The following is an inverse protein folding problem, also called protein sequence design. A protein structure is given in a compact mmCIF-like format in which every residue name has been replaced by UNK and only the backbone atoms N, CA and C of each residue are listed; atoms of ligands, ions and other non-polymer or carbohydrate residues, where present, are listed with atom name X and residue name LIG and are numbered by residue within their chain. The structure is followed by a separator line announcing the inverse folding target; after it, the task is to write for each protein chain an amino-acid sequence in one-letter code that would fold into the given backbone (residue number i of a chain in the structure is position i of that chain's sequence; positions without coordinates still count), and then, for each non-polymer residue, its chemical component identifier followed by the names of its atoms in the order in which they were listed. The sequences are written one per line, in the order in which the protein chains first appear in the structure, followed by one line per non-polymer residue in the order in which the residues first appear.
data_IF_687297428945
#
_entry.id   IF_687297428945
#
_cell.length_a   1.000
_cell.length_b   1.000
_cell.length_c   1.000
_cell.angle_alpha   90.00
_cell.angle_beta   90.00
_cell.angle_gamma   90.00
#
_symmetry.space_group_name_H-M   'P 1'
#
loop_
_entity.id
_entity.type
_entity.pdbx_description
1 polymer ?
#
# COMPACT_ATOMS: atom_id res chain seq x y z
N UNK A 1 -10.88 -0.91 -26.02
CA UNK A 1 -9.61 -1.48 -25.36
C UNK A 1 -10.41 -2.21 -24.19
N UNK A 2 -9.95 -3.56 -23.77
CA UNK A 2 -10.51 -4.49 -22.92
C UNK A 2 -10.32 -3.38 -21.77
N UNK A 3 -11.63 -3.31 -20.79
CA UNK A 3 -11.37 -3.28 -19.06
C UNK A 3 -10.40 -4.17 -18.70
N UNK A 4 -9.35 -3.58 -17.42
CA UNK A 4 -8.71 -4.36 -16.83
C UNK A 4 -9.80 -5.09 -15.43
N UNK A 5 -9.83 -6.19 -15.16
CA UNK A 5 -10.68 -6.70 -14.40
C UNK A 5 -9.95 -7.00 -13.26
N UNK A 6 -10.00 -6.45 -11.94
CA UNK A 6 -9.06 -6.24 -11.07
C UNK A 6 -10.29 -7.00 -9.78
N UNK A 7 -9.08 -7.76 -8.65
CA UNK A 7 -9.97 -8.46 -7.72
C UNK A 7 -9.50 -7.39 -6.26
N UNK A 8 -9.69 -7.06 -5.03
CA UNK A 8 -9.02 -6.44 -4.02
C UNK A 8 -9.14 -7.32 -3.05
N UNK A 9 -8.19 -7.86 -2.02
CA UNK A 9 -8.26 -8.27 -0.61
C UNK A 9 -7.54 -7.26 -0.06
N UNK A 10 -9.15 -6.80 1.09
CA UNK A 10 -8.75 -5.50 1.97
C UNK A 10 -9.19 -4.09 1.46
N UNK A 11 -10.71 -3.88 1.71
CA UNK A 11 -11.33 -2.61 1.18
C UNK A 11 -10.75 -1.74 2.01
N UNK A 12 -9.26 -1.14 2.51
CA UNK A 12 -8.81 -0.20 3.49
C UNK A 12 -9.09 1.33 2.91
N UNK A 13 -8.54 2.46 3.78
CA UNK A 13 -7.87 3.82 2.69
C UNK A 13 -7.31 3.76 1.58
N UNK A 14 -6.43 2.98 0.83
CA UNK A 14 -5.44 2.32 -0.22
C UNK A 14 -6.50 2.01 -1.29
N UNK A 15 -7.41 1.30 -0.91
CA UNK A 15 -8.40 0.80 -1.53
C UNK A 15 -9.31 1.51 -1.97
N UNK A 16 -9.94 2.63 -0.70
CA UNK A 16 -10.84 3.35 -1.38
C UNK A 16 -9.83 4.46 -1.86
N UNK A 17 -9.20 5.16 -1.90
CA UNK A 17 -8.22 5.89 -2.52
C UNK A 17 -7.85 5.67 -4.09
N UNK A 18 -7.92 4.13 -4.62
CA UNK A 18 -7.76 3.90 -6.14
C UNK A 18 -9.20 3.61 -6.41
N UNK A 19 -10.11 3.26 -5.29
CA UNK A 19 -11.39 3.16 -6.31
C UNK A 19 -12.11 4.57 -6.97
N UNK A 20 -12.03 5.32 -5.79
CA UNK A 20 -12.31 6.95 -6.06
C UNK A 20 -11.35 7.58 -7.25
N UNK A 21 -9.97 7.10 -7.24
CA UNK A 21 -9.22 7.49 -7.87
C UNK A 21 -9.59 7.35 -9.66
N UNK A 22 -10.13 5.78 -10.14
CA UNK A 22 -10.68 5.50 -11.26
C UNK A 22 -11.62 5.77 -11.40
N UNK A 23 -12.57 6.26 -10.56
CA UNK A 23 -13.61 7.50 -10.96
C UNK A 23 -13.46 8.95 -11.08
N UNK A 24 -12.33 9.01 -10.51
CA UNK A 24 -12.11 10.68 -10.21
C UNK A 24 -11.78 10.92 -11.88
N UNK A 25 -10.54 10.21 -12.50
CA UNK A 25 -10.23 9.96 -13.65
C UNK A 25 -10.70 10.11 -14.75
N UNK A 26 -11.71 9.48 -14.95
CA UNK A 26 -12.70 9.60 -15.96
C UNK A 26 -13.55 10.79 -16.82
N UNK A 27 -13.65 12.18 -16.19
CA UNK A 27 -13.82 13.25 -16.65
C UNK A 27 -12.78 14.18 -16.76
N UNK A 28 -10.87 13.03 -16.74
CA UNK A 28 -9.85 13.90 -17.08
C UNK A 28 -9.12 13.84 -18.35
N UNK A 29 -8.53 14.61 -18.81
CA UNK A 29 -7.67 14.04 -20.04
C UNK A 29 -6.24 13.94 -19.43
N UNK A 30 -5.11 14.02 -20.37
CA UNK A 30 -3.74 14.19 -20.07
C UNK A 30 -3.41 15.31 -19.54
N UNK A 31 -3.84 16.67 -19.71
CA UNK A 31 -2.97 17.87 -19.26
C UNK A 31 -3.86 17.77 -17.56
N UNK A 32 -4.86 16.45 -17.32
CA UNK A 32 -5.00 16.35 -16.03
C UNK A 32 -4.86 15.78 -14.61
N UNK A 33 -3.61 15.09 -15.03
CA UNK A 33 -3.19 13.95 -15.18
C UNK A 33 -2.39 14.01 -13.69
N UNK A 34 -2.43 14.53 -13.05
CA UNK A 34 -2.06 15.37 -11.53
C UNK A 34 -1.84 14.17 -10.58
N UNK A 35 -1.28 13.57 -10.14
CA UNK A 35 -1.04 12.16 -9.43
C UNK A 35 -1.01 11.07 -10.22
N UNK A 36 -0.65 10.85 -11.61
CA UNK A 36 -0.12 9.39 -12.14
C UNK A 36 1.07 10.31 -12.70
N UNK A 37 2.10 9.32 -13.17
CA UNK A 37 3.29 9.38 -13.59
C UNK A 37 2.70 9.17 -15.31
N UNK A 38 1.95 8.45 -15.83
CA UNK A 38 1.78 8.17 -17.64
C UNK A 38 0.30 8.35 -17.34
N UNK A 39 -0.50 9.00 -18.41
CA UNK A 39 -1.60 8.80 -18.67
C UNK A 39 -1.87 7.74 -18.53
N UNK A 40 -1.64 7.08 -19.99
CA UNK A 40 -1.87 5.76 -20.68
C UNK A 40 -0.41 5.22 -20.61
N UNK A 41 -0.75 3.42 -20.20
CA UNK A 41 0.81 2.76 -20.31
C UNK A 41 -0.22 1.49 -21.52
N UNK A 42 0.59 1.34 -22.24
CA UNK A 42 0.28 0.44 -23.50
C UNK A 42 -1.28 0.31 -24.25
N UNK A 43 -2.18 1.80 -23.94
CA UNK A 43 -3.30 1.42 -24.41
C UNK A 43 -4.15 1.66 -23.34
N UNK A 44 -3.56 1.17 -22.17
CA UNK A 44 -4.66 1.07 -21.06
C UNK A 44 -4.63 2.78 -20.22
N UNK A 45 -5.51 2.96 -20.10
CA UNK A 45 -6.15 4.98 -19.45
C UNK A 45 -6.35 4.75 -17.91
N UNK A 46 -6.18 5.26 -16.99
CA UNK A 46 -6.12 5.31 -15.66
C UNK A 46 -7.62 5.06 -15.20
N UNK A 47 -8.47 5.46 -16.03
CA UNK A 47 -9.83 4.47 -15.50
C UNK A 47 -10.43 3.27 -16.09
N UNK A 48 -9.44 2.60 -17.10
CA UNK A 48 -9.69 1.32 -17.55
C UNK A 48 -9.39 0.31 -16.93
N UNK A 49 -9.99 0.85 -15.71
CA UNK A 49 -10.09 -0.60 -14.55
C UNK A 49 -10.88 -0.91 -14.22
N UNK A 50 -11.70 -2.01 -13.68
CA UNK A 50 -13.23 -2.53 -12.88
C UNK A 50 -12.70 -3.25 -11.98
N UNK A 51 -13.24 -3.28 -10.89
CA UNK A 51 -13.36 -3.89 -9.83
C UNK A 51 -14.37 -4.87 -9.49
N UNK A 52 -14.39 -6.38 -9.59
CA UNK A 52 -15.09 -6.92 -9.70
C UNK A 52 -15.30 -8.40 -8.85
N UNK A 53 -14.35 -8.05 -7.95
CA UNK A 53 -14.52 -8.89 -6.73
C UNK A 53 -13.47 -8.49 -5.65
N UNK A 54 -14.17 -8.21 -4.32
CA UNK A 54 -13.36 -7.49 -2.91
C UNK A 54 -13.60 -8.68 -1.80
N UNK A 55 -12.65 -8.82 -1.02
CA UNK A 55 -12.63 -9.24 0.25
C UNK A 55 -12.49 -8.60 1.38
N UNK A 56 -13.50 -8.08 2.34
CA UNK A 56 -12.92 -7.62 3.17
C UNK A 56 -13.26 -8.85 4.33
N UNK A 57 -13.46 -8.41 6.00
CA UNK A 57 -13.36 -9.11 7.27
C UNK A 57 -14.55 -8.07 8.05
N UNK A 58 -14.92 -6.66 7.98
CA UNK A 58 -14.96 -5.87 8.58
C UNK A 58 -16.21 -6.07 8.17
N UNK A 59 -17.50 -6.37 9.23
CA UNK A 59 -19.06 -6.20 9.64
C UNK A 59 -19.34 -5.06 8.86
N UNK A 60 -18.80 -4.13 9.08
CA UNK A 60 -19.51 -2.74 7.97
C UNK A 60 -19.68 -2.52 6.81
N UNK A 61 -18.83 -3.56 6.13
CA UNK A 61 -18.20 -4.15 4.37
C UNK A 61 -18.56 -5.16 3.79
N UNK A 62 -18.63 -6.15 4.74
CA UNK A 62 -18.88 -7.56 3.80
C UNK A 62 -20.79 -7.38 4.11
N UNK A 63 -20.60 -7.94 2.81
CA UNK A 63 -22.30 -7.68 1.90
C UNK A 63 -22.54 -6.47 1.90
N UNK A 64 -22.03 -5.32 1.71
CA UNK A 64 -22.42 -4.03 0.95
C UNK A 64 -21.78 -3.99 -0.56
N UNK A 65 -22.10 -3.19 -1.08
CA UNK A 65 -21.25 -2.51 -2.27
C UNK A 65 -20.28 -2.23 -2.17
N UNK A 66 -19.31 -2.33 -2.96
CA UNK A 66 -18.14 -1.60 -3.15
C UNK A 66 -18.16 -0.16 -3.08
N UNK A 67 -18.92 0.22 -3.78
CA UNK A 67 -19.27 1.76 -4.09
C UNK A 67 -19.72 2.78 -2.52
N UNK A 68 -20.06 1.82 -1.77
CA UNK A 68 -20.32 2.42 -0.39
C UNK A 68 -19.52 1.82 0.98
N UNK A 69 -18.88 0.28 0.44
CA UNK A 69 -18.21 0.05 1.52
C UNK A 69 -16.43 0.57 1.51
N UNK A 70 -16.08 1.22 0.60
CA UNK A 70 -14.99 1.98 1.07
C UNK A 70 -15.07 3.51 1.66
N UNK A 71 -16.38 3.56 1.78
CA UNK A 71 -16.73 4.53 2.73
C UNK A 71 -17.02 4.29 4.07
N UNK A 72 -17.04 3.14 4.29
CA UNK A 72 -17.39 2.73 5.85
C UNK A 72 -16.30 2.23 6.64
N UNK A 73 -16.46 2.89 7.69
CA UNK A 73 -15.07 3.03 8.86
C UNK A 73 -14.72 1.48 9.06
N UNK A 74 -13.50 1.76 9.68
CA UNK A 74 -12.82 2.18 9.94
C UNK A 74 -11.66 3.31 8.42
N UNK A 75 -12.04 3.05 7.67
CA UNK A 75 -11.55 3.85 6.43
C UNK A 75 -11.98 5.93 6.80
N UNK A 76 -10.95 6.39 6.70
CA UNK A 76 -10.46 7.31 7.15
C UNK A 76 -9.68 8.83 6.13
N UNK A 77 -9.58 8.24 4.91
CA UNK A 77 -8.62 8.88 3.71
C UNK A 77 -9.66 9.60 3.47
N UNK A 78 -9.05 10.90 2.52
CA UNK A 78 -9.98 11.84 2.19
C UNK A 78 -10.90 11.73 0.80
N UNK A 79 -12.23 12.16 0.91
CA UNK A 79 -13.03 12.15 -0.05
C UNK A 79 -13.01 12.47 -1.14
N UNK A 80 -11.82 12.75 -2.06
CA UNK A 80 -11.90 13.32 -3.21
C UNK A 80 -12.76 13.07 -4.41
N UNK A 81 -13.28 11.87 -4.62
CA UNK A 81 -14.81 11.63 -5.62
C UNK A 81 -15.61 10.85 -4.81
N UNK A 82 -16.92 11.60 -4.26
CA UNK A 82 -18.13 11.21 -3.48
C UNK A 82 -19.02 9.97 -4.31
N UNK A 83 -19.13 10.89 -5.25
CA UNK A 83 -20.06 10.28 -6.28
C UNK A 83 -19.76 8.65 -7.32
N UNK A 84 -19.55 7.47 -6.24
CA UNK A 84 -18.95 6.13 -7.12
C UNK A 84 -20.44 5.53 -7.43
N UNK A 85 -21.00 5.58 -8.76
CA UNK A 85 -21.59 4.38 -9.15
C UNK A 85 -21.82 2.99 -8.58
N UNK A 86 -23.06 2.83 -8.35
CA UNK A 86 -23.29 1.31 -8.07
C UNK A 86 -22.38 0.27 -8.55
N UNK A 87 -21.30 -0.78 -8.16
CA UNK A 87 -20.81 -1.75 -8.95
C UNK A 87 -21.41 -3.00 -9.35
N UNK A 88 -22.26 -3.43 -8.25
CA UNK A 88 -23.19 -4.11 -8.26
C UNK A 88 -21.98 -5.90 -7.73
N UNK A 89 -21.08 -5.07 -6.66
CA UNK A 89 -19.97 -5.97 -6.23
C UNK A 89 -19.81 -6.29 -5.44
N UNK A 90 -20.64 -6.63 -4.83
CA UNK A 90 -20.68 -7.21 -2.87
C UNK A 90 -19.12 -7.70 -2.22
N UNK A 91 -18.81 -6.74 -1.22
CA UNK A 91 -18.04 -7.44 -0.26
C UNK A 91 -18.11 -8.69 0.15
N UNK A 92 -17.35 -9.81 -0.14
CA UNK A 92 -17.66 -10.86 0.50
C UNK A 92 -16.55 -11.04 1.44
N UNK A 93 -16.78 -12.21 2.48
CA UNK A 93 -16.25 -12.30 3.63
C UNK A 93 -14.73 -13.70 3.05
N UNK A 94 -13.69 -12.45 3.96
CA UNK A 94 -12.48 -13.06 4.07
C UNK A 94 -11.88 -14.12 4.57
N UNK A 95 -10.96 -14.12 4.99
CA UNK A 95 -10.20 -15.38 5.57
C UNK A 95 -9.10 -14.14 6.60
N UNK A 96 -9.57 -14.56 8.01
CA UNK A 96 -8.79 -13.63 8.99
C UNK A 96 -7.58 -14.08 8.81
N UNK A 97 -7.50 -15.14 9.34
CA UNK A 97 -5.63 -15.24 9.88
C UNK A 97 -4.95 -14.36 10.41
N UNK A 98 -3.38 -14.06 10.74
CA UNK A 98 -3.12 -13.13 11.24
C UNK A 98 -3.65 -11.64 10.62
N UNK A 99 -4.41 -11.36 9.98
CA UNK A 99 -5.11 -10.04 9.56
C UNK A 99 -5.21 -8.96 10.68
N UNK A 100 -5.17 -9.48 11.79
CA UNK A 100 -6.20 -8.65 12.76
C UNK A 100 -5.45 -8.94 13.93
N UNK A 101 -4.32 -7.63 14.06
CA UNK A 101 -3.27 -7.89 15.55
C UNK A 101 -4.15 -7.55 17.08
N UNK A 102 -4.11 -8.25 17.79
CA UNK A 102 -4.28 -8.40 19.58
C UNK A 102 -4.57 -7.06 19.98
N UNK A 103 -3.68 -6.21 19.69
CA UNK A 103 -3.68 -5.13 20.76
C UNK A 103 -4.78 -3.87 20.17
N UNK A 104 -4.88 -4.31 19.18
CA UNK A 104 -6.28 -3.37 18.42
C UNK A 104 -7.46 -3.54 18.89
N UNK A 105 -7.87 -4.62 19.76
CA UNK A 105 -8.91 -4.95 20.54
C UNK A 105 -9.57 -3.82 21.31
N UNK A 106 -8.23 -3.22 22.17
CA UNK A 106 -8.89 -2.44 23.30
C UNK A 106 -9.20 -0.64 22.55
N UNK A 107 -8.72 -0.45 21.63
CA UNK A 107 -9.23 0.71 20.79
C UNK A 107 -10.60 0.92 20.47
N UNK A 108 -11.50 2.25 20.11
CA UNK A 108 -13.12 2.38 20.23
C UNK A 108 -12.83 1.29 18.75
N UNK A 109 -14.59 1.10 18.56
CA UNK A 109 -15.01 0.44 17.30
C UNK A 109 -15.01 1.50 16.04
N UNK A 110 -14.62 2.36 16.23
CA UNK A 110 -14.63 3.53 14.53
C UNK A 110 -13.17 3.36 14.22
N UNK A 111 -12.16 3.33 14.99
CA UNK A 111 -10.55 3.35 14.63
C UNK A 111 -10.17 1.71 14.37
N UNK A 112 -10.82 0.67 14.54
CA UNK A 112 -9.80 -0.17 14.15
C UNK A 112 -11.49 -1.20 13.63
N UNK A 113 -10.58 -2.15 12.85
CA UNK A 113 -11.74 -3.04 12.32
C UNK A 113 -12.30 -3.78 12.80
N UNK A 114 -13.92 -4.64 12.39
CA UNK A 114 -14.44 -5.49 13.69
C UNK A 114 -14.69 -6.37 12.74
N UNK A 115 -13.98 -7.97 12.69
CA UNK A 115 -14.51 -9.29 12.22
C UNK A 115 -15.73 -9.31 12.56
N UNK A 116 -16.66 -9.18 11.02
CA UNK A 116 -18.25 -9.94 10.72
C UNK A 116 -18.04 -11.12 11.69
N UNK A 117 -19.64 -11.52 12.29
CA UNK A 117 -20.03 -12.76 12.56
C UNK A 117 -20.06 -13.75 11.10
N UNK A 118 -20.03 -13.45 9.76
CA UNK A 118 -20.03 -14.19 8.57
C UNK A 118 -19.12 -15.76 8.95
N UNK A 119 -19.04 -16.53 7.82
CA UNK A 119 -18.27 -17.94 8.23
C UNK A 119 -17.38 -17.31 7.13
N UNK A 120 -16.28 -17.37 7.91
CA UNK A 120 -14.74 -17.19 7.14
C UNK A 120 -14.63 -17.82 5.58
N UNK A 121 -14.19 -17.80 4.61
CA UNK A 121 -14.31 -18.04 3.04
C UNK A 121 -12.88 -18.86 3.73
N UNK A 122 -13.17 -20.50 2.76
CA UNK A 122 -12.08 -21.19 2.33
C UNK A 122 -11.50 -20.60 1.38
N UNK A 123 -9.82 -21.68 1.15
CA UNK A 123 -9.42 -21.23 -0.23
C UNK A 123 -10.27 -21.35 -1.56
N UNK A 124 -10.94 -22.90 -1.36
CA UNK A 124 -11.95 -23.09 -2.79
C UNK A 124 -12.99 -21.87 -2.87
N UNK A 125 -13.29 -21.40 -1.91
CA UNK A 125 -14.06 -20.03 -2.11
C UNK A 125 -14.05 -19.13 -2.66
N UNK A 126 -12.70 -18.54 -1.99
CA UNK A 126 -11.77 -17.40 -2.72
C UNK A 126 -11.35 -17.46 -4.20
N UNK A 127 -10.81 -19.13 -4.19
CA UNK A 127 -10.03 -19.27 -5.66
C UNK A 127 -11.09 -19.56 -6.58
N UNK A 128 -13.01 -20.09 -6.65
CA UNK A 128 -13.87 -19.87 -7.30
C UNK A 128 -14.42 -18.61 -7.66
N UNK A 129 -14.74 -17.58 -6.27
CA UNK A 129 -14.99 -15.88 -6.45
C UNK A 129 -14.05 -15.37 -7.50
N UNK A 130 -12.40 -15.40 -7.55
CA UNK A 130 -11.74 -15.16 -8.47
C UNK A 130 -11.49 -15.56 -9.93
N UNK A 131 -11.73 -16.75 -10.02
CA UNK A 131 -12.57 -17.23 -11.48
C UNK A 131 -13.54 -16.82 -12.00
N UNK A 132 -14.45 -17.07 -11.34
CA UNK A 132 -16.60 -16.41 -11.41
C UNK A 132 -16.30 -15.52 -11.91
N UNK A 133 -16.11 -14.35 -11.35
CA UNK A 133 -15.93 -13.04 -11.76
C UNK A 133 -14.64 -12.21 -13.07
N UNK A 134 -14.16 -13.71 -13.40
CA UNK A 134 -13.29 -13.42 -14.62
C UNK A 134 -12.00 -12.31 -14.03
N UNK A 135 -11.27 -12.76 -12.53
CA UNK A 135 -10.42 -11.97 -12.48
C UNK A 135 -9.57 -11.85 -12.97
N UNK A 136 -8.57 -10.79 -13.38
CA UNK A 136 -7.32 -11.02 -13.68
C UNK A 136 -5.77 -10.53 -12.73
N UNK A 137 -6.28 -9.79 -12.15
CA UNK A 137 -5.08 -9.36 -10.96
C UNK A 137 -5.97 -9.01 -9.44
N UNK A 138 -5.33 -9.49 -8.59
CA UNK A 138 -6.06 -9.82 -7.17
C UNK A 138 -4.50 -8.75 -6.88
N UNK A 139 -5.14 -7.95 -6.15
CA UNK A 139 -4.57 -6.54 -5.07
C UNK A 139 -4.47 -7.19 -3.55
N UNK A 140 -3.63 -7.03 -3.37
CA UNK A 140 -3.09 -7.22 -1.69
C UNK A 140 -3.36 -6.14 -1.10
N UNK A 141 -4.26 -5.50 -0.17
CA UNK A 141 -4.19 -4.42 0.85
C UNK A 141 -4.30 -4.79 2.08
N UNK A 142 -3.98 -5.74 2.70
CA UNK A 142 -4.16 -6.70 3.81
C UNK A 142 -3.03 -6.01 4.72
N UNK A 143 -3.86 -5.82 6.48
CA UNK A 143 -2.69 -4.97 7.40
C UNK A 143 -1.37 -5.47 7.12
N UNK A 144 -0.32 -4.30 7.81
CA UNK A 144 0.92 -4.54 7.97
C UNK A 144 0.88 -5.66 9.12
N UNK A 145 1.72 -6.67 8.67
CA UNK A 145 2.17 -7.78 9.81
C UNK A 145 1.07 -8.78 9.92
N UNK A 146 0.59 -8.76 8.46
CA UNK A 146 -0.29 -9.94 7.97
C UNK A 146 0.41 -11.12 7.18
N UNK A 147 1.03 -12.01 7.98
CA UNK A 147 1.64 -12.23 6.83
C UNK A 147 1.39 -14.25 6.46
N UNK A 148 0.57 -14.52 6.78
CA UNK A 148 -0.35 -15.73 6.76
C UNK A 148 -1.30 -15.25 6.01
N UNK A 149 -1.98 -14.36 5.99
CA UNK A 149 -3.38 -13.87 5.12
C UNK A 149 -2.54 -13.10 3.91
N UNK A 150 -1.62 -12.42 3.89
CA UNK A 150 -0.70 -12.38 2.58
C UNK A 150 0.25 -13.68 2.07
N UNK A 151 0.30 -14.69 2.71
CA UNK A 151 0.78 -15.58 1.62
C UNK A 151 -0.81 -16.42 1.13
N UNK A 152 -1.94 -16.96 1.96
CA UNK A 152 -3.13 -17.04 2.00
C UNK A 152 -3.30 -16.79 0.81
N UNK A 153 -3.50 -15.54 0.55
CA UNK A 153 -3.96 -14.86 -0.88
C UNK A 153 -3.31 -14.99 -2.09
N UNK A 154 -1.82 -14.64 -1.72
CA UNK A 154 -0.79 -15.10 -3.28
C UNK A 154 -1.02 -16.37 -3.27
N UNK A 155 -1.76 -17.40 -2.74
CA UNK A 155 -1.43 -19.00 -3.10
C UNK A 155 -2.71 -18.97 -3.37
N UNK A 156 -4.24 -18.20 -3.09
CA UNK A 156 -5.00 -18.44 -4.03
C UNK A 156 -5.08 -17.50 -5.45
N UNK A 157 -4.48 -16.76 -5.91
CA UNK A 157 -4.33 -15.60 -6.86
C UNK A 157 -3.37 -16.49 -7.86
N UNK A 158 -2.61 -17.73 -7.23
CA UNK A 158 -1.60 -18.69 -7.66
C UNK A 158 -2.73 -19.73 -8.39
N UNK A 159 -3.20 -19.77 -8.00
CA UNK A 159 -4.09 -21.30 -7.91
C UNK A 159 -5.69 -21.18 -8.76
N UNK A 160 -5.73 -20.05 -8.84
CA UNK A 160 -6.65 -18.99 -9.37
C UNK A 160 -6.33 -18.60 -11.23
N UNK A 161 -5.17 -18.71 -11.48
CA UNK A 161 -4.15 -18.43 -12.59
C UNK A 161 -4.58 -16.78 -12.78
N UNK A 162 -4.35 -15.98 -11.69
CA UNK A 162 -4.93 -14.93 -11.49
C UNK A 162 -3.11 -14.36 -11.17
N UNK A 163 -3.14 -12.71 -11.58
CA UNK A 163 -2.14 -12.35 -11.69
C UNK A 163 -1.70 -11.84 -10.17
N UNK A 164 -0.86 -11.37 -9.46
CA UNK A 164 -0.51 -10.71 -8.16
C UNK A 164 -0.07 -9.43 -7.93
N UNK A 165 -0.48 -8.56 -7.50
CA UNK A 165 -0.24 -7.27 -6.71
C UNK A 165 -0.09 -7.01 -5.20
N UNK A 166 1.20 -7.60 -4.96
CA UNK A 166 1.16 -7.65 -3.17
C UNK A 166 2.01 -5.66 -2.91
N UNK A 167 0.67 -5.01 -2.21
CA UNK A 167 0.78 -3.65 -1.68
C UNK A 167 1.66 -3.64 -0.28
N UNK A 168 1.94 -5.02 0.02
CA UNK A 168 2.13 -4.34 1.52
C UNK A 168 3.62 -5.10 1.83
N UNK A 169 4.51 -4.61 2.77
CA UNK A 169 5.57 -5.31 3.17
C UNK A 169 5.83 -6.17 3.22
N UNK A 170 4.75 -7.75 2.90
CA UNK A 170 5.25 -8.89 3.61
C UNK A 170 6.62 -9.56 2.39
N UNK A 171 7.53 -10.08 2.24
CA UNK A 171 8.61 -10.73 1.18
C UNK A 171 7.21 -11.68 0.69
N UNK A 172 6.66 -11.28 -0.96
CA UNK A 172 5.92 -12.30 -1.96
C UNK A 172 6.95 -12.19 -3.07
N UNK A 173 6.41 -11.34 -3.51
CA UNK A 173 7.67 -11.08 -5.38
C UNK A 173 9.18 -10.88 -4.89
N UNK A 174 9.72 -10.53 -3.56
CA UNK A 174 10.86 -10.35 -3.65
C UNK A 174 11.66 -11.77 -3.37
N UNK A 175 10.48 -12.85 -2.32
CA UNK A 175 11.39 -13.97 -1.93
C UNK A 175 11.54 -15.22 -3.43
N UNK A 176 12.60 -15.35 -3.39
CA UNK A 176 12.78 -16.23 -4.62
C UNK A 176 11.92 -17.45 -4.50
N UNK A 177 11.80 -18.11 -3.60
CA UNK A 177 10.41 -19.48 -3.83
C UNK A 177 9.20 -19.38 -4.20
N UNK A 178 8.45 -17.74 -3.73
CA UNK A 178 7.49 -17.14 -4.62
C UNK A 178 7.70 -16.92 -5.82
N UNK A 179 8.44 -15.87 -6.15
CA UNK A 179 8.47 -15.54 -7.26
C UNK A 179 9.03 -16.66 -8.41
N UNK A 180 9.37 -17.75 -8.25
CA UNK A 180 10.04 -18.94 -8.88
C UNK A 180 8.52 -19.84 -9.28
N UNK A 181 7.09 -19.95 -7.94
CA UNK A 181 6.39 -20.31 -8.84
C UNK A 181 5.40 -19.34 -9.37
N UNK A 182 5.56 -18.62 -9.43
CA UNK A 182 4.77 -17.75 -10.12
C UNK A 182 5.03 -17.70 -11.78
N UNK A 183 6.43 -17.49 -11.47
CA UNK A 183 7.26 -17.82 -13.25
C UNK A 183 6.88 -19.09 -13.53
N UNK A 184 6.48 -20.17 -13.06
CA UNK A 184 6.48 -21.32 -13.55
C UNK A 184 4.88 -21.31 -13.90
N UNK A 185 4.09 -20.85 -13.56
CA UNK A 185 2.64 -21.03 -13.83
C UNK A 185 3.00 -19.75 -15.32
N UNK A 186 3.84 -19.07 -15.51
CA UNK A 186 3.61 -17.54 -16.17
C UNK A 186 2.59 -16.70 -15.88
N UNK A 187 2.61 -16.55 -14.86
CA UNK A 187 1.40 -15.56 -13.75
C UNK A 187 2.56 -14.17 -13.53
N UNK A 188 2.09 -13.19 -14.08
CA UNK A 188 2.70 -12.00 -13.56
C UNK A 188 2.76 -11.62 -11.73
N UNK A 189 3.76 -11.26 -11.34
CA UNK A 189 3.34 -11.08 -9.59
C UNK A 189 4.84 -9.84 -9.85
N UNK A 190 3.66 -8.68 -9.15
CA UNK A 190 4.23 -7.10 -8.62
C UNK A 190 3.96 -6.93 -6.88
N UNK A 191 5.17 -6.52 -6.73
CA UNK A 191 5.42 -6.43 -5.17
C UNK A 191 7.32 -6.30 -4.92
N UNK A 192 7.40 -5.90 -3.78
CA UNK A 192 6.34 -5.78 -2.21
C UNK A 192 6.78 -4.32 -1.85
N UNK A 193 5.67 -3.81 -1.10
CA UNK A 193 5.50 -2.79 -0.53
C UNK A 193 5.69 -1.46 -1.59
N UNK A 194 4.34 -0.94 -1.73
CA UNK A 194 3.88 -0.28 -2.73
C UNK A 194 4.79 1.12 -2.04
N UNK A 195 5.22 1.70 -3.30
CA UNK A 195 5.70 3.35 -3.24
C UNK A 195 4.52 4.32 -2.89
N UNK A 196 4.85 5.50 -2.40
CA UNK A 196 4.14 6.55 -2.72
C UNK A 196 4.96 7.72 -3.83
N UNK A 197 4.08 8.51 -3.80
CA UNK A 197 4.82 9.48 -5.30
C UNK A 197 5.86 10.24 -4.54
N UNK A 198 5.46 10.64 -3.57
CA UNK A 198 6.16 11.50 -2.31
C UNK A 198 6.07 11.24 -0.96
N UNK A 199 6.69 10.45 -0.16
CA UNK A 199 6.75 9.68 0.86
C UNK A 199 8.17 10.15 1.58
N UNK A 200 8.24 10.21 2.60
CA UNK A 200 9.45 10.43 3.72
C UNK A 200 10.55 9.92 3.43
N UNK A 201 10.46 8.45 3.12
CA UNK A 201 11.41 8.10 2.48
C UNK A 201 12.40 8.34 1.85
N UNK A 202 11.37 8.68 -0.04
CA UNK A 202 12.10 9.39 -1.03
C UNK A 202 12.47 10.43 -0.79
N UNK A 203 11.83 11.41 0.30
CA UNK A 203 12.82 12.92 0.61
C UNK A 203 13.79 12.63 1.01
N UNK A 204 14.16 11.88 2.09
CA UNK A 204 15.13 11.38 2.96
C UNK A 204 15.97 10.91 2.19
N UNK A 205 15.82 9.78 1.26
CA UNK A 205 16.95 9.76 0.54
C UNK A 205 17.72 10.49 -0.49
N UNK A 206 16.74 11.58 -1.09
CA UNK A 206 17.08 12.46 -2.58
C UNK A 206 17.85 13.76 -1.36
N UNK A 207 17.86 14.02 -0.10
CA UNK A 207 18.35 14.98 0.41
C UNK A 207 19.79 14.57 0.77
N UNK A 208 20.31 12.72 1.14
CA UNK A 208 20.94 12.54 1.17
C UNK A 208 21.96 12.00 0.44
N UNK A 209 21.77 11.67 -1.12
CA UNK A 209 22.02 11.67 -1.84
C UNK A 209 22.86 13.35 -2.23
N UNK A 210 22.23 14.18 -2.29
CA UNK A 210 22.31 15.84 -1.81
C UNK A 210 23.24 16.14 -1.30
N UNK A 211 23.36 15.53 0.08
CA UNK A 211 24.17 16.11 1.12
C UNK A 211 25.84 15.17 0.24
N UNK A 212 25.95 13.96 -0.07
CA UNK A 212 26.39 13.17 -0.71
C UNK A 212 27.59 14.08 -1.99
N UNK A 213 26.75 14.22 -2.61
CA UNK A 213 26.85 15.16 -4.02
C UNK A 213 27.53 16.51 -4.46
N UNK A 214 27.11 16.98 -2.98
CA UNK A 214 27.88 18.29 -2.63
C UNK A 214 28.90 18.64 -1.33
N UNK A 215 29.40 17.08 -1.32
CA UNK A 215 30.64 17.13 -0.10
C UNK A 215 30.01 17.04 1.19
N UNK A 216 29.03 17.20 1.54
CA UNK A 216 28.22 17.43 3.08
C UNK A 216 28.16 16.21 4.14
N UNK A 217 28.99 15.68 4.60
CA UNK A 217 29.37 14.69 5.63
C UNK A 217 27.86 14.44 6.18
N UNK A 218 26.90 13.37 6.23
CA UNK A 218 26.32 13.09 6.90
C UNK A 218 26.40 12.07 8.45
N UNK A 219 26.09 13.09 9.53
CA UNK A 219 26.53 12.08 10.95
C UNK A 219 25.49 11.95 12.02
N UNK A 220 24.21 12.44 11.96
CA UNK A 220 23.47 11.52 12.36
C UNK A 220 22.17 11.86 11.22
N UNK A 221 20.98 11.44 11.71
CA UNK A 221 19.41 11.23 10.60
C UNK A 221 18.34 10.34 11.36
N UNK A 222 17.13 11.17 11.74
CA UNK A 222 16.23 10.54 12.14
C UNK A 222 14.76 11.13 11.02
N UNK A 223 13.91 9.79 11.30
CA UNK A 223 12.59 10.17 10.28
C UNK A 223 11.43 9.83 11.14
N UNK A 224 11.14 10.38 11.79
CA UNK A 224 9.63 10.48 12.67
C UNK A 224 8.23 10.42 11.85
N UNK A 225 7.91 9.36 11.86
CA UNK A 225 6.11 9.58 11.08
C UNK A 225 4.88 8.82 12.28
N UNK A 226 3.89 10.00 12.36
CA UNK A 226 2.70 9.98 13.04
C UNK A 226 1.67 9.81 12.05
N UNK A 227 0.40 9.16 12.21
CA UNK A 227 -0.83 9.15 11.40
C UNK A 227 -1.87 8.61 12.14
N UNK A 228 -3.07 8.85 11.44
CA UNK A 228 -4.08 8.41 12.37
C UNK A 228 -4.99 7.59 11.42
N UNK A 229 -4.71 6.83 10.56
CA UNK A 229 -5.12 5.82 10.20
C UNK A 229 -5.20 4.24 10.42
N UNK A 230 -6.26 3.41 10.52
CA UNK A 230 -6.23 2.13 11.06
C UNK A 230 -4.17 1.02 10.36
N UNK A 231 -3.72 1.82 9.22
CA UNK A 231 -2.39 1.17 9.21
C UNK A 231 -1.18 1.87 10.05
N UNK A 232 -1.43 2.70 10.48
CA UNK A 232 -0.33 3.45 11.94
C UNK A 232 -1.12 2.45 13.00
N UNK A 233 -2.20 2.82 13.09
CA UNK A 233 -2.45 2.00 14.32
C UNK A 233 -1.96 0.32 14.96
N UNK A 234 -2.07 -0.26 13.55
CA UNK A 234 -1.48 -1.44 13.67
C UNK A 234 -0.03 -1.89 13.47
N UNK A 235 0.55 -0.77 13.27
CA UNK A 235 2.09 -0.77 13.38
C UNK A 235 2.53 -0.05 14.74
N UNK A 236 1.75 0.15 15.85
CA UNK A 236 1.74 0.17 17.16
C UNK A 236 2.43 -0.89 17.82
N UNK A 237 2.18 -2.04 17.21
CA UNK A 237 2.57 -3.64 17.40
C UNK A 237 4.43 -3.81 17.29
N UNK A 238 5.19 -3.32 18.01
CA UNK A 238 6.42 -3.63 17.19
C UNK A 238 7.14 -4.66 16.66
N UNK A 239 6.08 -6.10 17.34
CA UNK A 239 6.49 -7.28 16.58
C UNK A 239 6.21 -7.45 15.25
N UNK A 240 4.84 -6.93 15.00
CA UNK A 240 4.60 -6.54 13.49
C UNK A 240 5.37 -5.76 12.45
N UNK A 241 6.52 -5.16 13.39
CA UNK A 241 6.79 -3.92 12.54
C UNK A 241 8.61 -4.57 12.34
N UNK A 242 9.09 -5.43 12.16
CA UNK A 242 10.64 -5.95 12.05
C UNK A 242 11.08 -5.56 10.39
N UNK A 243 10.14 -6.56 9.61
CA UNK A 243 10.49 -6.52 7.94
C UNK A 243 10.45 -4.65 7.87
N UNK A 244 9.49 -3.88 8.33
CA UNK A 244 9.36 -2.59 7.75
C UNK A 244 10.40 -1.93 8.08
N UNK A 245 10.80 -1.81 9.68
CA UNK A 245 11.56 -0.83 10.03
C UNK A 245 13.04 -1.58 9.81
N UNK A 246 13.54 -2.43 9.21
CA UNK A 246 14.64 -2.99 8.18
C UNK A 246 15.08 -2.52 6.78
N UNK A 247 13.33 -2.46 6.42
CA UNK A 247 13.92 -1.98 4.70
C UNK A 247 13.41 -0.47 4.75
N UNK A 248 12.80 -0.11 5.41
CA UNK A 248 12.95 1.55 5.92
C UNK A 248 14.45 2.24 6.12
N UNK A 249 15.43 1.47 7.08
CA UNK A 249 16.66 2.22 7.05
C UNK A 249 17.39 1.69 6.15
N UNK A 250 17.27 0.39 5.66
CA UNK A 250 18.31 0.29 4.52
C UNK A 250 17.99 0.84 3.30
N UNK A 251 16.64 1.32 3.15
CA UNK A 251 16.61 2.59 1.69
C UNK A 251 17.33 3.70 2.34
N UNK A 252 17.92 4.29 3.09
CA UNK A 252 18.72 5.32 3.60
C UNK A 252 20.10 4.54 2.99
N UNK A 253 20.23 3.59 4.31
CA UNK A 253 21.70 3.27 4.36
C UNK A 253 22.25 3.35 2.84
N UNK A 254 21.35 2.62 1.90
CA UNK A 254 22.08 1.91 0.75
C UNK A 254 22.77 3.36 -0.05
N UNK A 255 22.11 4.71 0.17
CA UNK A 255 22.16 5.77 -0.29
C UNK A 255 23.24 6.43 0.15
N UNK A 256 24.23 5.94 1.53
CA UNK A 256 24.91 6.34 1.87
C UNK A 256 26.58 5.62 1.10
N UNK A 257 27.22 6.79 0.93
CA UNK A 257 28.84 6.28 1.02
C UNK A 257 29.32 5.29 1.90
N UNK A 258 28.82 6.08 3.65
CA UNK A 258 29.60 5.24 4.35
C UNK A 258 28.70 4.79 5.51
N UNK A 259 27.88 3.10 5.80
CA UNK A 259 27.03 3.06 6.89
C UNK A 259 26.99 4.06 8.14
N UNK A 260 26.38 4.88 8.27
CA UNK A 260 26.04 5.15 9.55
C UNK A 260 25.81 4.18 10.69
N UNK A 261 26.33 4.23 11.67
CA UNK A 261 26.11 3.02 13.18
C UNK A 261 24.89 3.41 13.42
N UNK A 262 24.16 1.81 13.71
CA UNK A 262 22.78 2.05 14.42
C UNK A 262 22.28 3.57 15.73
N UNK A 263 22.66 3.67 16.63
CA UNK A 263 22.78 4.37 17.22
C UNK A 263 22.54 6.18 16.31
N UNK A 264 23.42 6.45 15.74
CA UNK A 264 23.53 7.55 14.27
C UNK A 264 21.90 7.55 13.46
N UNK A 265 21.38 6.75 13.53
CA UNK A 265 20.34 6.48 12.33
C UNK A 265 18.86 6.02 12.80
N UNK A 266 17.80 7.01 13.08
CA UNK A 266 16.35 6.26 13.34
C UNK A 266 15.35 6.45 12.17
N UNK A 267 14.86 5.67 11.82
CA UNK A 267 13.92 5.20 10.89
C UNK A 267 12.46 4.03 10.90
N UNK A 268 11.63 5.42 11.35
CA UNK A 268 10.25 3.54 11.33
C UNK A 268 9.02 4.91 12.04
N UNK A 269 8.06 4.45 12.21
CA UNK A 269 6.69 5.01 12.69
C UNK A 269 7.11 5.29 14.20
N UNK A 270 6.42 6.29 14.51
CA UNK A 270 6.71 7.36 15.84
C UNK A 270 5.21 6.70 16.08
N UNK A 271 4.09 6.72 16.20
CA UNK A 271 2.85 7.32 16.94
C UNK A 271 1.90 7.18 16.06
N UNK A 272 0.42 7.10 16.40
CA UNK A 272 -0.77 7.31 16.27
C UNK A 272 -1.46 8.11 17.14
N UNK A 273 -1.22 8.87 15.96
CA UNK A 273 -2.69 10.08 16.45
C UNK A 273 -4.03 10.42 15.71
N UNK A 274 -4.71 10.09 16.56
CA UNK A 274 -6.22 10.04 15.84
C UNK A 274 -6.99 10.75 14.73
N UNK A 275 -6.79 11.89 15.59
CA UNK A 275 -7.70 13.21 14.68
C UNK A 275 -6.46 13.29 13.26
N UNK A 276 -5.09 12.54 13.12
CA UNK A 276 -4.72 12.81 11.58
C UNK A 276 -5.46 12.08 10.83
N UNK A 277 -6.05 11.23 11.08
CA UNK A 277 -6.76 10.35 10.18
C UNK A 277 -5.78 10.03 9.02
N UNK A 278 -5.92 9.61 7.67
CA UNK A 278 -4.91 9.38 6.90
C UNK A 278 -3.54 10.65 5.99
N UNK A 279 -4.20 11.41 7.02
CA UNK A 279 -2.94 12.15 6.89
C UNK A 279 -1.73 11.66 7.62
N UNK A 280 -0.48 11.75 7.06
CA UNK A 280 1.12 11.50 7.37
C UNK A 280 1.90 12.46 8.02
N UNK A 281 2.22 12.71 8.67
CA UNK A 281 3.37 13.83 8.88
C UNK A 281 4.93 12.80 9.40
N UNK A 282 5.86 13.56 8.26
CA UNK A 282 6.91 12.79 8.89
C UNK A 282 7.62 14.32 9.31
N UNK A 283 8.61 14.26 10.37
CA UNK A 283 9.40 15.10 10.95
C UNK A 283 11.13 13.94 10.58
N UNK A 284 11.81 15.07 9.78
CA UNK A 284 13.30 14.43 9.35
C UNK A 284 13.88 15.42 9.90
N UNK A 285 15.54 15.25 10.48
CA UNK A 285 16.00 15.58 10.95
C UNK A 285 17.15 15.25 10.76
N UNK A 286 18.09 15.82 9.64
CA UNK A 286 19.67 15.44 9.53
C UNK A 286 20.52 16.16 10.18
N UNK A 287 21.57 16.27 10.69
CA UNK A 287 23.15 16.33 10.86
C UNK A 287 24.37 16.42 10.35
N UNK A 288 25.13 17.11 10.20
CA UNK A 288 25.93 16.95 9.48
C UNK A 288 27.42 18.21 9.59
N UNK A 289 28.21 18.22 8.02
CA UNK A 289 29.26 18.61 8.61
C UNK A 289 29.79 19.17 7.33
N UNK A 290 29.79 20.91 7.06
CA UNK A 290 29.84 21.48 5.73
C UNK A 290 31.68 21.72 5.39
N UNK A 291 32.15 22.42 4.32
CA UNK A 291 33.69 23.11 4.66
C UNK A 291 33.69 23.05 5.70
N UNK A 292 35.03 23.02 6.44
CA UNK A 292 35.98 23.21 7.27
C UNK A 292 35.52 22.88 8.69
N UNK A 293 34.81 20.92 8.69
CA UNK A 293 34.03 20.54 9.97
C UNK A 293 33.04 21.53 10.69
N UNK A 294 32.51 22.65 9.76
CA UNK A 294 31.26 23.63 10.32
C UNK A 294 29.91 22.12 10.34
N UNK A 295 29.49 22.48 12.08
CA UNK A 295 28.40 21.87 11.65
C UNK A 295 27.28 22.03 11.02
N UNK A 296 26.12 21.69 10.82
CA UNK A 296 24.66 21.85 10.08
C UNK A 296 23.77 20.85 10.11
N UNK A 297 22.39 21.48 10.61
CA UNK A 297 21.71 20.63 10.53
C UNK A 297 20.15 21.20 9.73
N UNK A 298 19.84 19.97 9.10
CA UNK A 298 18.59 20.13 8.32
C UNK A 298 17.37 19.44 8.61
N UNK A 299 16.16 20.38 9.21
CA UNK A 299 14.63 20.00 9.45
C UNK A 299 13.72 20.10 9.02
N UNK A 300 13.08 19.33 8.15
CA UNK A 300 11.98 18.75 7.35
C UNK A 300 10.77 18.18 8.01
N UNK A 301 9.85 19.52 7.98
CA UNK A 301 8.10 18.39 8.15
C UNK A 301 7.18 18.65 6.80
N UNK A 302 7.21 17.07 6.61
CA UNK A 302 6.39 16.80 5.48
C UNK A 302 4.90 16.22 5.95
N UNK A 303 3.84 16.77 5.26
CA UNK A 303 2.26 16.65 5.45
C UNK A 303 1.90 16.02 4.28
N UNK A 304 1.41 14.36 3.95
CA UNK A 304 0.51 14.18 2.67
C UNK A 304 -0.27 13.39 3.32
N UNK A 305 -1.58 13.31 2.82
CA UNK A 305 -2.76 11.86 2.79
C UNK A 305 -2.12 10.44 2.04
N UNK A 306 -1.89 9.85 3.06
CA UNK A 306 -1.10 8.79 3.05
C UNK A 306 -1.60 7.59 1.79
N UNK A 307 -2.89 7.80 1.81
CA UNK A 307 -3.60 6.46 0.24
C UNK A 307 -3.57 7.35 -1.02
N UNK A 308 -4.05 7.79 -0.85
CA UNK A 308 -4.02 8.74 -2.15
C UNK A 308 -2.89 8.83 -2.64
N UNK A 309 -1.65 9.29 -2.24
CA UNK A 309 -0.13 8.62 -2.34
C UNK A 309 -0.06 8.05 -2.81
N UNK A 310 -0.27 6.72 -2.43
CA UNK A 310 -0.03 5.44 -3.54
C UNK A 310 -1.08 5.01 -4.46
N UNK A 311 -2.29 5.61 -4.80
CA UNK A 311 -3.26 5.11 -5.29
C UNK A 311 -2.76 5.24 -6.88
N UNK A 312 -2.33 6.43 -7.05
CA UNK A 312 -1.77 6.48 -9.02
C UNK A 312 -0.45 5.23 -9.25
N UNK A 313 0.87 5.32 -8.17
CA UNK A 313 1.47 4.56 -8.30
C UNK A 313 0.75 2.59 -8.56
N UNK A 314 -0.16 2.73 -7.54
CA UNK A 314 -0.68 0.86 -7.80
C UNK A 314 -2.14 1.15 -9.38
N UNK A 315 -2.31 2.48 -9.65
CA UNK A 315 -2.88 2.77 -11.03
C UNK A 315 -1.93 1.87 -12.11
N UNK A 316 -0.98 2.87 -12.13
CA UNK A 316 0.55 2.31 -13.20
C UNK A 316 0.90 0.93 -12.71
N UNK A 317 0.69 0.50 -11.41
CA UNK A 317 1.09 -1.29 -11.35
C UNK A 317 -0.14 -2.09 -12.32
N UNK A 318 -1.05 -2.18 -11.93
CA UNK A 318 -2.23 -2.63 -12.39
C UNK A 318 -2.01 -2.68 -13.91
N UNK A 319 -1.76 -1.46 -14.33
CA UNK A 319 -1.38 -1.44 -16.01
C UNK A 319 -0.50 -2.36 -16.70
N UNK A 320 0.93 -1.89 -16.15
CA UNK A 320 2.28 -2.96 -15.92
C UNK A 320 1.63 -4.23 -15.72
N UNK A 321 1.11 -4.72 -15.25
CA UNK A 321 0.70 -6.47 -14.31
C UNK A 321 -0.12 -6.80 -15.47
N UNK A 322 -1.52 -5.91 -16.28
CA UNK A 322 -1.83 -6.71 -17.43
C UNK A 322 -1.42 -6.35 -18.65
N UNK A 323 -0.65 -5.35 -19.08
CA UNK A 323 0.50 -5.28 -20.27
C UNK A 323 1.46 -6.96 -20.11
N UNK A 324 2.11 -7.22 -18.89
CA UNK A 324 2.53 -8.60 -18.95
C UNK A 324 1.62 -9.52 -18.74
N UNK A 325 0.48 -9.83 -18.68
CA UNK A 325 -0.58 -11.06 -18.95
C UNK A 325 -0.80 -10.88 -20.75
N UNK A 326 -0.73 -10.10 -21.13
CA UNK A 326 -0.95 -9.80 -22.86
C UNK A 326 0.19 -10.06 -23.28
N UNK A 327 1.73 -9.74 -22.96
CA UNK A 327 2.69 -10.70 -23.54
C UNK A 327 3.45 -11.66 -22.99
N UNK A 328 2.70 -12.38 -22.26
CA UNK A 328 2.76 -13.55 -21.63
C UNK A 328 4.79 -13.60 -21.18
#
# INVERSE_FOLDING_TARGET
MSTIKIAIAGLGNCASSLIQGIEYYKSKNINDAIGLMHWEVGGYRPYDIDVVAAFDIDKRKVGKDISEAIFSLPNCTTVFCDNIPKKDVAVSMGKILDGVSEHIATYDDKYKFIPSDEKEATKDEIVSILKDSGTEILLNFLPVGSEEAARFYAECALEAGVAYINNMPVFIASDPKWSQRFKDKGIPIIGDDIKAQLGATITHRTLVDMFQKRGVRLEKTYQLNTGGNTDFLNMLNRNRLSSKKTSKTEAVQSVLKDRLDDENIHVGPSDYVPWQKDNKVCYLRMEGKLFGDVPMNLELRLSVEDSPNSAGVVIDAIRCCKLALDRK
#
